data_IF_059564828981
#
_entry.id   IF_059564828981
#
_cell.length_a   1.000
_cell.length_b   1.000
_cell.length_c   1.000
_cell.angle_alpha   90.00
_cell.angle_beta   90.00
_cell.angle_gamma   90.00
#
_symmetry.space_group_name_H-M   'P 1'
#
loop_
_entity.id
_entity.type
_entity.pdbx_description
1 polymer ?
#
# COMPACT_ATOMS: atom_id res chain seq x y z
N UNK A 1 -10.37 24.89 2.56
CA UNK A 1 -9.74 23.71 3.41
C UNK A 1 -8.52 23.87 3.69
N UNK A 2 -7.79 23.76 5.05
CA UNK A 2 -6.38 23.66 5.20
C UNK A 2 -5.96 22.79 4.33
N UNK A 3 -4.47 23.38 4.22
CA UNK A 3 -3.37 22.42 3.56
C UNK A 3 -2.66 21.19 4.27
N UNK A 4 -3.09 20.19 3.81
CA UNK A 4 -2.71 18.64 4.52
C UNK A 4 -0.99 19.06 4.88
N UNK A 5 -0.77 18.40 6.25
CA UNK A 5 1.03 18.98 6.95
C UNK A 5 1.24 17.12 7.04
N UNK A 6 1.78 16.59 5.56
CA UNK A 6 2.42 15.19 6.10
C UNK A 6 3.61 15.33 5.75
N UNK A 7 4.56 13.98 6.12
CA UNK A 7 5.69 13.84 6.04
C UNK A 7 6.70 13.72 4.67
N UNK A 8 5.75 13.36 4.07
CA UNK A 8 6.33 12.59 2.41
C UNK A 8 5.71 13.81 2.01
N UNK A 9 6.13 13.85 0.23
CA UNK A 9 5.45 14.72 -0.94
C UNK A 9 4.80 13.16 -1.21
N UNK A 10 3.40 14.38 -1.62
CA UNK A 10 2.31 14.17 -2.27
C UNK A 10 1.03 14.70 -3.23
N UNK A 11 0.84 13.94 -3.66
CA UNK A 11 -0.62 14.33 -4.50
C UNK A 11 -1.84 14.69 -3.48
N UNK A 12 -2.87 15.25 -3.93
CA UNK A 12 -4.04 14.91 -3.39
C UNK A 12 -5.14 15.17 -4.31
N UNK A 13 -6.36 14.58 -4.27
CA UNK A 13 -7.56 14.78 -4.61
C UNK A 13 -8.19 14.95 -3.56
N UNK A 14 -9.44 15.93 -3.39
CA UNK A 14 -10.18 15.93 -2.19
C UNK A 14 -11.49 15.15 -2.99
N UNK A 15 -12.01 14.91 -1.74
CA UNK A 15 -13.33 14.60 -1.96
C UNK A 15 -14.08 15.40 -2.01
N UNK A 16 -14.99 15.29 -2.88
CA UNK A 16 -16.46 15.92 -3.61
C UNK A 16 -17.25 16.80 -2.32
N UNK A 17 -17.11 18.45 -2.12
CA UNK A 17 -18.14 19.04 -1.63
C UNK A 17 -19.25 18.54 -0.99
N UNK A 18 -19.64 18.38 0.45
CA UNK A 18 -20.55 18.29 0.89
C UNK A 18 -20.85 16.36 1.33
N UNK A 19 -19.60 15.90 0.92
CA UNK A 19 -19.37 14.83 1.17
C UNK A 19 -19.47 14.55 2.72
N UNK A 20 -20.72 13.97 3.09
CA UNK A 20 -20.80 13.39 4.65
C UNK A 20 -20.27 12.61 5.42
N UNK A 21 -19.67 11.36 4.34
CA UNK A 21 -19.11 9.89 5.02
C UNK A 21 -17.91 9.89 3.68
N UNK A 22 -17.15 10.92 3.97
CA UNK A 22 -15.55 10.97 3.04
C UNK A 22 -15.24 9.09 3.43
N UNK A 23 -13.90 8.93 2.41
CA UNK A 23 -13.53 7.72 2.20
C UNK A 23 -12.08 8.53 2.10
N UNK A 24 -10.91 7.95 2.62
CA UNK A 24 -9.31 8.04 2.12
C UNK A 24 -8.39 6.80 1.21
N UNK A 25 -7.98 6.81 0.18
CA UNK A 25 -7.49 6.06 -0.26
C UNK A 25 -6.11 6.51 -0.62
N UNK A 26 -5.16 5.93 0.15
CA UNK A 26 -3.65 6.29 -0.65
C UNK A 26 -3.09 5.14 -1.54
N UNK A 27 -2.50 5.75 -2.31
CA UNK A 27 -1.62 5.49 -3.53
C UNK A 27 -0.19 5.51 -3.29
N UNK A 28 0.06 3.89 -3.63
CA UNK A 28 1.66 4.05 -3.79
C UNK A 28 2.57 3.38 -4.95
N UNK A 29 3.60 4.36 -5.13
CA UNK A 29 3.56 3.87 -6.57
C UNK A 29 4.66 2.63 -6.47
N UNK A 30 5.37 1.72 -7.91
CA UNK A 30 6.47 0.60 -7.82
C UNK A 30 7.84 1.26 -7.53
N UNK A 31 8.80 0.78 -7.06
CA UNK A 31 10.21 0.86 -6.97
C UNK A 31 10.43 1.87 -8.83
N UNK A 32 11.63 2.68 -8.70
CA UNK A 32 11.83 3.43 -9.93
C UNK A 32 10.97 4.31 -9.97
N UNK A 33 9.99 5.11 -9.61
CA UNK A 33 8.43 5.99 -9.82
C UNK A 33 8.81 6.85 -9.01
N UNK A 34 7.30 7.78 -8.55
CA UNK A 34 6.63 8.29 -8.14
C UNK A 34 5.62 8.98 -8.04
N UNK A 35 4.94 9.67 -6.92
CA UNK A 35 4.01 10.32 -6.72
C UNK A 35 2.65 10.28 -7.91
N UNK A 36 3.05 10.72 -9.11
CA UNK A 36 1.84 11.32 -10.38
C UNK A 36 2.26 9.93 -10.37
N UNK A 37 2.77 9.03 -10.69
CA UNK A 37 2.31 7.21 -11.69
C UNK A 37 0.90 6.89 -11.40
N UNK A 38 0.37 6.93 -10.03
CA UNK A 38 -1.00 6.09 -9.83
C UNK A 38 -1.75 7.08 -9.92
N UNK A 39 -1.36 8.29 -9.70
CA UNK A 39 -2.26 9.83 -9.13
C UNK A 39 -3.34 9.82 -10.59
N UNK A 40 -2.67 9.79 -11.98
CA UNK A 40 -4.23 9.45 -12.76
C UNK A 40 -5.08 8.34 -12.55
N UNK A 41 -5.03 7.28 -12.03
CA UNK A 41 -6.04 6.76 -11.45
C UNK A 41 -7.23 7.19 -10.62
N UNK A 42 -7.02 8.69 -9.86
CA UNK A 42 -7.86 9.14 -9.02
C UNK A 42 -9.00 10.08 -9.83
N UNK A 43 -8.82 9.80 -11.46
CA UNK A 43 -10.22 10.06 -12.10
C UNK A 43 -11.36 9.17 -11.99
N UNK A 44 -11.02 8.05 -12.29
CA UNK A 44 -11.85 6.53 -11.54
C UNK A 44 -12.10 6.01 -10.51
N UNK A 45 -11.56 7.00 -9.49
CA UNK A 45 -12.32 6.67 -8.04
C UNK A 45 -13.24 7.38 -7.86
N UNK A 46 -14.13 7.01 -7.04
CA UNK A 46 -15.43 7.20 -6.39
C UNK A 46 -15.45 8.66 -6.08
N UNK A 47 -15.98 9.89 -6.25
CA UNK A 47 -16.16 11.30 -5.92
C UNK A 47 -15.87 11.48 -4.18
N UNK A 48 -16.57 10.40 -3.24
CA UNK A 48 -16.41 10.27 -1.83
C UNK A 48 -15.32 10.22 -1.23
N UNK A 49 -14.42 10.36 -2.26
CA UNK A 49 -12.61 9.79 -1.56
C UNK A 49 -11.92 10.84 -1.78
N UNK A 50 -11.10 11.20 -0.98
CA UNK A 50 -10.06 11.65 -0.72
C UNK A 50 -8.81 10.81 -1.51
N UNK A 51 -7.95 11.12 -2.29
CA UNK A 51 -7.09 10.60 -2.98
C UNK A 51 -5.88 10.65 -2.63
N UNK A 52 -4.98 10.69 -1.67
CA UNK A 52 -3.31 10.79 -1.75
C UNK A 52 -2.46 9.73 -2.45
N UNK A 53 -1.71 10.10 -3.37
CA UNK A 53 -0.35 9.60 -3.82
C UNK A 53 0.58 9.79 -3.35
N UNK A 54 1.39 9.04 -2.91
CA UNK A 54 2.60 9.54 -1.98
C UNK A 54 4.16 9.04 -2.88
N UNK A 55 5.06 9.91 -2.82
CA UNK A 55 6.23 9.74 -2.81
C UNK A 55 7.28 9.22 -2.43
N UNK A 56 7.76 8.05 -2.56
CA UNK A 56 8.50 6.88 -1.69
C UNK A 56 9.84 8.17 -1.24
N UNK A 57 10.45 7.87 0.12
CA UNK A 57 11.52 8.52 0.86
C UNK A 57 12.62 8.78 0.40
N UNK A 58 12.85 7.40 -0.27
CA UNK A 58 14.67 6.86 -0.56
C UNK A 58 14.84 7.25 -2.32
N UNK A 59 15.58 8.26 -2.60
CA UNK A 59 15.93 8.52 -3.61
C UNK A 59 16.54 7.62 -4.34
N UNK A 60 16.65 7.11 -5.52
CA UNK A 60 17.09 6.39 -6.51
C UNK A 60 18.61 7.24 -7.25
N UNK A 61 17.66 8.17 -7.86
CA UNK A 61 18.08 8.76 -9.14
C UNK A 61 16.85 10.02 -9.13
N UNK A 62 17.62 11.35 -9.25
CA UNK A 62 16.44 12.22 -9.75
C UNK A 62 15.37 11.61 -10.55
N UNK A 63 14.00 12.13 -9.86
CA UNK A 63 12.56 11.71 -10.28
C UNK A 63 12.22 10.39 -10.24
N UNK A 64 13.50 9.39 -9.59
CA UNK A 64 12.74 7.91 -9.45
C UNK A 64 13.33 8.00 -7.88
N UNK A 65 12.07 7.05 -6.96
CA UNK A 65 12.02 6.96 -5.73
C UNK A 65 11.69 5.30 -5.45
N UNK A 66 12.03 4.83 -4.13
CA UNK A 66 11.50 3.66 -3.74
C UNK A 66 11.32 3.98 -2.13
N UNK A 67 10.54 2.85 -1.52
CA UNK A 67 10.17 2.86 -0.51
C UNK A 67 11.28 2.02 0.11
N UNK A 68 11.92 0.82 -0.45
CA UNK A 68 13.23 -0.01 0.26
C UNK A 68 14.09 -0.11 -0.91
N UNK A 69 15.44 -0.09 -0.93
CA UNK A 69 16.40 -0.61 -1.85
C UNK A 69 16.54 -2.33 -1.78
N UNK A 70 16.81 -2.92 -2.94
CA UNK A 70 17.65 -4.11 -2.65
C UNK A 70 18.23 -4.57 -3.63
N UNK A 71 19.25 -5.76 -3.62
CA UNK A 71 20.20 -6.24 -4.75
C UNK A 71 19.87 -7.38 -5.02
N UNK A 72 20.00 -7.82 -5.81
CA UNK A 72 20.17 -9.07 -6.59
C UNK A 72 21.45 -10.09 -6.39
N UNK A 73 21.49 -10.76 -5.28
CA UNK A 73 22.11 -11.66 -4.90
C UNK A 73 22.64 -13.12 -6.06
N UNK A 74 23.81 -13.67 -6.16
CA UNK A 74 24.65 -14.31 -7.04
C UNK A 74 23.40 -15.00 -7.61
N UNK A 75 22.71 -15.78 -6.64
CA UNK A 75 21.49 -16.88 -6.85
C UNK A 75 20.39 -16.57 -7.01
N UNK A 76 20.32 -14.63 -7.86
CA UNK A 76 19.04 -14.54 -8.49
C UNK A 76 18.30 -13.74 -7.14
N UNK A 77 17.89 -14.11 -6.06
CA UNK A 77 17.31 -13.97 -5.00
C UNK A 77 17.94 -12.40 -4.66
N UNK A 78 16.32 -11.95 -4.18
CA UNK A 78 16.33 -9.84 -4.28
C UNK A 78 16.48 -10.27 -2.21
N UNK A 79 17.54 -9.24 -1.72
CA UNK A 79 17.76 -9.07 -0.53
C UNK A 79 17.32 -7.85 -0.31
N UNK A 80 16.44 -7.50 0.59
CA UNK A 80 15.84 -6.20 0.60
C UNK A 80 17.08 -5.43 1.64
N UNK A 81 16.86 -3.64 1.57
CA UNK A 81 17.03 -3.14 2.52
C UNK A 81 16.00 -3.31 4.18
N UNK A 82 15.95 -4.14 5.19
CA UNK A 82 15.18 -4.14 5.86
C UNK A 82 14.83 -3.18 6.58
N UNK A 83 15.69 -2.53 7.39
CA UNK A 83 15.90 -1.12 7.58
C UNK A 83 15.07 -0.07 7.11
N UNK A 84 15.29 0.22 5.69
CA UNK A 84 14.64 1.41 4.76
C UNK A 84 12.90 0.80 4.58
N UNK A 85 12.66 -0.85 4.61
CA UNK A 85 11.77 -1.12 4.38
C UNK A 85 10.60 -0.51 6.37
N UNK A 86 11.20 -1.12 6.92
CA UNK A 86 10.73 -0.87 8.17
C UNK A 86 10.42 0.70 8.63
N UNK A 87 11.40 1.37 8.16
CA UNK A 87 11.18 2.87 8.32
C UNK A 87 10.24 3.49 7.83
N UNK A 88 10.08 3.04 6.37
CA UNK A 88 9.30 3.30 5.20
C UNK A 88 8.01 3.04 5.95
N UNK A 89 7.72 1.87 6.22
CA UNK A 89 6.47 1.29 6.92
C UNK A 89 6.02 1.95 7.64
N UNK A 90 7.08 2.61 8.66
CA UNK A 90 6.60 3.22 9.66
C UNK A 90 5.60 4.49 9.50
N UNK A 91 6.71 5.45 8.22
CA UNK A 91 6.41 6.67 7.84
C UNK A 91 5.29 6.72 7.54
N UNK A 92 4.96 5.48 6.64
CA UNK A 92 4.13 5.70 5.82
C UNK A 92 2.43 5.41 6.53
N UNK A 93 2.69 5.24 7.82
CA UNK A 93 1.82 4.60 8.80
C UNK A 93 1.28 5.85 9.64
N UNK A 94 2.31 6.48 10.37
CA UNK A 94 2.26 7.76 10.70
C UNK A 94 1.61 8.93 9.55
N UNK A 95 1.78 8.87 8.49
CA UNK A 95 1.22 9.46 7.61
C UNK A 95 -0.17 9.25 7.20
N UNK A 96 -0.20 8.38 7.25
CA UNK A 96 -2.02 7.35 6.95
C UNK A 96 -2.96 8.26 8.12
N UNK A 97 -2.33 7.75 9.39
CA UNK A 97 -2.92 8.13 10.25
C UNK A 97 -3.34 9.19 10.70
N UNK A 98 -2.27 10.55 10.66
CA UNK A 98 -1.95 11.84 10.18
C UNK A 98 -3.17 12.62 9.12
N UNK A 99 -3.10 11.78 8.51
CA UNK A 99 -4.18 12.14 7.20
C UNK A 99 -5.38 12.11 7.56
N UNK A 100 -5.65 10.69 8.09
CA UNK A 100 -7.12 10.20 8.10
C UNK A 100 -7.30 11.50 9.33
N UNK A 101 -7.03 11.75 10.35
CA UNK A 101 -7.17 12.35 11.58
C UNK A 101 -7.38 14.00 10.57
N UNK A 102 -6.48 14.61 10.26
CA UNK A 102 -6.64 16.15 9.05
C UNK A 102 -8.17 16.21 7.93
N UNK A 103 -8.33 14.89 7.24
CA UNK A 103 -9.63 14.66 6.93
C UNK A 103 -10.95 14.51 7.13
N UNK A 104 -10.71 13.98 9.08
CA UNK A 104 -11.64 13.42 9.60
C UNK A 104 -12.33 12.23 8.62
N UNK A 105 -11.33 11.21 8.81
CA UNK A 105 -11.78 9.86 8.01
C UNK A 105 -11.54 8.94 8.71
N UNK A 106 -12.53 8.01 9.62
CA UNK A 106 -11.95 7.08 10.45
C UNK A 106 -11.64 5.95 9.36
N UNK A 107 -10.96 4.97 10.60
CA UNK A 107 -10.13 3.87 10.33
C UNK A 107 -10.68 2.86 9.32
N UNK A 108 -11.90 2.63 9.39
CA UNK A 108 -12.90 1.87 9.11
C UNK A 108 -13.45 2.57 7.11
N UNK A 109 -12.75 3.50 7.08
CA UNK A 109 -12.91 4.17 5.69
C UNK A 109 -11.57 4.34 5.42
N UNK A 110 -10.90 3.91 5.54
CA UNK A 110 -9.36 4.26 4.86
C UNK A 110 -8.80 2.94 4.46
N UNK A 111 -8.42 3.32 2.73
CA UNK A 111 -7.81 1.97 1.97
C UNK A 111 -6.68 2.20 1.44
N UNK A 112 -5.65 1.38 1.41
CA UNK A 112 -4.22 1.20 1.06
C UNK A 112 -4.10 0.68 -0.23
N UNK A 113 -3.40 1.56 -1.40
CA UNK A 113 -3.28 0.35 -2.79
C UNK A 113 -2.15 0.71 -3.08
N UNK A 114 -1.33 -0.10 -3.76
CA UNK A 114 -0.58 0.05 -4.52
C UNK A 114 -0.18 -0.80 -5.53
N UNK A 115 1.02 -0.89 -6.24
CA UNK A 115 1.90 -1.20 -7.38
C UNK A 115 3.08 -1.65 -6.73
N UNK A 116 3.41 -3.23 -7.29
CA UNK A 116 4.42 -4.05 -6.82
C UNK A 116 5.17 -3.34 -5.34
N UNK A 117 6.62 -2.86 -5.39
CA UNK A 117 6.81 -2.42 -4.35
C UNK A 117 6.12 -1.42 -3.31
N UNK A 118 4.94 -0.44 -4.11
CA UNK A 118 4.02 -0.21 -3.38
C UNK A 118 2.46 -0.95 -2.84
N UNK A 119 2.47 -2.37 -3.28
CA UNK A 119 1.62 -3.31 -3.40
C UNK A 119 2.19 -4.14 -1.77
N UNK A 120 3.44 -4.40 -1.82
CA UNK A 120 4.41 -4.55 -0.64
C UNK A 120 3.80 -3.77 0.47
N UNK A 121 3.91 -2.29 0.77
CA UNK A 121 3.98 -1.72 1.37
C UNK A 121 2.59 -1.64 2.05
N UNK A 122 1.47 -1.58 1.20
CA UNK A 122 -0.26 -1.44 1.49
C UNK A 122 -0.27 -3.05 2.22
N UNK A 123 0.30 -4.29 1.90
CA UNK A 123 0.03 -5.51 2.76
C UNK A 123 0.57 -5.57 4.14
N UNK A 124 2.04 -4.58 4.04
CA UNK A 124 3.10 -4.83 5.05
C UNK A 124 2.14 -3.89 5.97
N UNK A 125 1.82 -2.69 5.83
CA UNK A 125 0.99 -1.92 6.59
C UNK A 125 -0.60 -2.33 6.98
N UNK A 126 -1.49 -3.41 6.40
CA UNK A 126 -2.31 -4.15 6.61
C UNK A 126 -1.83 -5.24 7.98
N UNK A 127 -1.17 -6.04 7.30
CA UNK A 127 -0.44 -7.05 8.10
C UNK A 127 0.06 -6.57 9.45
N UNK A 128 0.67 -5.23 9.71
CA UNK A 128 1.58 -4.54 10.88
C UNK A 128 0.88 -3.84 11.97
N UNK A 129 0.04 -2.98 11.35
CA UNK A 129 -0.98 -2.26 11.59
C UNK A 129 -2.58 -1.79 11.67
N UNK A 130 -3.06 -3.09 11.53
CA UNK A 130 -4.53 -3.35 10.79
C UNK A 130 -5.52 -2.47 11.50
N UNK A 131 -5.29 -1.85 12.70
CA UNK A 131 -6.18 -0.84 12.96
C UNK A 131 -6.13 0.72 12.21
N UNK A 132 -5.61 0.91 11.38
CA UNK A 132 -5.05 2.25 10.75
C UNK A 132 -6.02 1.70 9.47
N UNK A 133 -6.66 1.13 9.12
CA UNK A 133 -7.25 0.83 7.56
C UNK A 133 -8.44 -0.21 7.89
N UNK A 134 -9.19 0.36 7.07
CA UNK A 134 -10.25 -0.99 6.78
C UNK A 134 -9.72 -2.30 5.46
N UNK A 135 -9.12 -1.96 4.55
CA UNK A 135 -8.58 -2.13 3.23
C UNK A 135 -7.21 -2.54 2.65
N UNK A 136 -6.76 -3.41 2.16
CA UNK A 136 -5.31 -3.03 1.31
C UNK A 136 -5.65 -3.65 -0.01
N UNK A 137 -5.24 -2.72 -1.28
CA UNK A 137 -5.17 -3.59 -2.44
C UNK A 137 -4.38 -3.79 -2.74
N UNK A 138 -3.49 -4.77 -3.35
CA UNK A 138 -2.54 -5.23 -3.80
C UNK A 138 -2.52 -5.53 -5.06
N UNK A 139 -1.07 -4.58 -6.37
CA UNK A 139 -1.13 -5.02 -7.29
C UNK A 139 -0.12 -5.42 -7.73
N UNK A 140 0.32 -6.43 -8.49
CA UNK A 140 1.11 -7.05 -9.10
C UNK A 140 2.19 -7.35 -8.44
N UNK A 141 2.43 -7.37 -6.93
CA UNK A 141 3.07 -7.28 -5.21
C UNK A 141 3.24 -8.79 -4.87
N UNK A 142 3.83 -8.82 -3.58
CA UNK A 142 3.97 -10.19 -3.05
C UNK A 142 4.39 -9.80 -1.15
N UNK A 143 4.04 -10.78 -0.86
CA UNK A 143 4.19 -10.49 0.93
C UNK A 143 5.90 -10.85 0.97
N UNK A 144 6.34 -10.04 1.78
CA UNK A 144 7.56 -9.86 2.19
C UNK A 144 8.08 -10.86 3.69
N UNK A 145 8.67 -11.97 3.36
CA UNK A 145 8.96 -13.07 4.41
C UNK A 145 9.71 -11.93 6.03
N UNK A 146 10.00 -10.76 5.29
CA UNK A 146 10.54 -10.40 6.31
C UNK A 146 9.64 -9.35 7.44
N UNK A 147 8.59 -9.30 7.22
CA UNK A 147 7.31 -8.65 7.70
C UNK A 147 6.45 -9.96 8.26
N UNK A 148 6.97 -11.35 8.63
CA UNK A 148 6.38 -12.37 9.22
C UNK A 148 6.20 -11.87 10.73
N UNK A 149 7.39 -11.57 11.04
CA UNK A 149 7.80 -11.31 12.84
C UNK A 149 6.76 -10.16 12.88
N UNK A 150 6.73 -9.68 12.41
CA UNK A 150 5.64 -7.98 12.84
C UNK A 150 4.30 -8.17 12.66
N UNK A 151 3.29 -9.47 12.23
CA UNK A 151 2.60 -9.15 12.39
C UNK A 151 1.65 -9.12 13.05
N UNK A 152 -0.14 -8.26 12.91
CA UNK A 152 -0.60 -7.89 14.34
C UNK A 152 -1.18 -9.36 14.41
N UNK A 153 -1.86 -9.93 15.87
CA UNK A 153 -2.52 -11.16 16.24
C UNK A 153 -3.84 -11.14 15.69
N UNK A 154 -3.78 -12.16 14.95
CA UNK A 154 -5.07 -12.60 14.68
C UNK A 154 -6.63 -11.76 14.28
N UNK A 155 -7.11 -12.04 15.82
CA UNK A 155 -8.24 -11.25 16.31
C UNK A 155 -8.32 -9.69 15.32
N UNK A 156 -6.98 -8.87 15.33
CA UNK A 156 -6.97 -7.56 14.64
C UNK A 156 -7.44 -7.50 13.14
N UNK A 157 -7.80 -8.75 12.42
CA UNK A 157 -8.11 -8.93 11.41
C UNK A 157 -9.41 -8.57 10.76
N UNK A 158 -10.31 -9.18 11.84
CA UNK A 158 -11.65 -9.15 11.97
C UNK A 158 -12.43 -7.72 11.13
N UNK A 159 -13.30 -8.27 10.17
CA UNK A 159 -14.18 -7.25 9.48
C UNK A 159 -13.04 -6.21 8.27
N UNK A 160 -11.02 -6.62 8.02
CA UNK A 160 -10.34 -6.48 7.19
C UNK A 160 -10.23 -7.00 5.69
N UNK A 161 -10.65 -6.83 5.11
CA UNK A 161 -10.47 -6.64 3.58
C UNK A 161 -8.97 -6.62 2.98
N UNK A 162 -8.77 -7.74 2.07
CA UNK A 162 -7.49 -8.18 0.80
C UNK A 162 -7.62 -8.44 -0.21
N UNK A 163 -7.70 -7.37 -1.09
CA UNK A 163 -7.96 -7.60 -2.88
C UNK A 163 -6.39 -7.66 -3.27
N UNK A 164 -6.45 -8.63 -3.97
CA UNK A 164 -4.88 -9.15 -4.98
C UNK A 164 -5.33 -9.20 -6.29
N UNK A 165 -4.30 -8.15 -7.10
CA UNK A 165 -4.51 -8.46 -8.47
C UNK A 165 -3.08 -8.81 -9.15
N UNK A 166 -2.90 -9.84 -10.26
CA UNK A 166 -1.91 -10.45 -10.87
C UNK A 166 -1.91 -10.52 -12.38
N UNK A 167 -0.92 -10.56 -12.85
CA UNK A 167 -0.84 -11.19 -14.07
C UNK A 167 0.13 -12.50 -14.26
N UNK A 168 -0.78 -13.15 -15.36
CA UNK A 168 -0.35 -14.59 -15.11
C UNK A 168 1.01 -14.61 -15.74
N UNK A 169 1.32 -13.34 -16.86
CA UNK A 169 2.92 -13.77 -17.29
C UNK A 169 3.88 -13.16 -16.91
N UNK A 170 3.46 -11.87 -15.85
CA UNK A 170 4.19 -11.47 -14.85
C UNK A 170 5.75 -12.05 -14.52
N UNK A 171 6.98 -11.55 -15.03
CA UNK A 171 8.19 -12.20 -15.45
C UNK A 171 9.35 -11.55 -14.07
N UNK A 172 8.48 -10.83 -13.82
CA UNK A 172 9.20 -9.24 -12.84
C UNK A 172 8.86 -9.84 -11.41
N UNK A 173 7.71 -10.25 -10.83
CA UNK A 173 6.84 -10.65 -9.46
C UNK A 173 6.21 -11.98 -9.92
N UNK A 174 6.86 -13.70 -10.19
CA UNK A 174 6.08 -14.49 -10.71
C UNK A 174 4.73 -14.85 -9.85
N UNK A 175 3.69 -14.67 -10.73
CA UNK A 175 1.76 -15.41 -10.30
C UNK A 175 2.12 -16.16 -9.16
N UNK A 176 3.35 -17.17 -8.64
CA UNK A 176 3.78 -17.96 -7.58
C UNK A 176 3.54 -17.27 -6.58
N UNK A 177 3.74 -15.86 -6.42
CA UNK A 177 4.11 -14.79 -5.37
C UNK A 177 2.74 -14.48 -4.85
N UNK A 178 1.85 -14.19 -5.49
CA UNK A 178 0.40 -13.55 -5.77
C UNK A 178 -0.06 -14.60 -4.85
N UNK A 179 -0.43 -16.17 -5.38
CA UNK A 179 -0.70 -17.43 -4.81
C UNK A 179 -0.18 -17.75 -2.95
N UNK A 180 1.31 -17.33 -3.22
CA UNK A 180 1.23 -17.60 -1.53
C UNK A 180 1.14 -16.62 -0.75
N UNK A 181 0.88 -15.08 -1.28
CA UNK A 181 0.22 -14.78 -0.55
C UNK A 181 -1.46 -14.56 -0.76
N UNK A 182 -2.02 -14.94 -1.26
CA UNK A 182 -3.31 -15.36 -1.05
C UNK A 182 -3.45 -16.60 0.06
N UNK A 183 -2.73 -17.58 0.05
CA UNK A 183 -2.51 -18.93 1.11
C UNK A 183 -2.37 -18.34 2.61
N UNK A 184 -1.12 -17.24 2.48
CA UNK A 184 -0.70 -16.78 3.84
C UNK A 184 -1.80 -16.27 4.10
N UNK A 185 -2.61 -15.55 3.53
CA UNK A 185 -3.81 -14.10 3.69
C UNK A 185 -5.13 -15.26 4.52
N UNK A 186 -5.19 -15.80 3.64
CA UNK A 186 -6.43 -17.27 4.20
C UNK A 186 -6.32 -17.92 5.35
N UNK A 187 -5.37 -17.83 6.05
CA UNK A 187 -4.77 -17.99 7.40
C UNK A 187 -5.54 -17.44 8.60
N UNK A 188 -5.45 -16.07 8.29
CA UNK A 188 -6.37 -14.91 8.99
C UNK A 188 -7.66 -14.70 9.02
N UNK A 189 -8.21 -14.08 10.05
CA UNK A 189 -9.85 -13.67 9.71
C UNK A 189 -10.32 -12.59 9.03
N UNK A 190 -10.09 -12.44 7.82
CA UNK A 190 -10.04 -11.38 7.13
C UNK A 190 -10.60 -12.05 5.64
N UNK A 191 -11.30 -10.68 4.93
CA UNK A 191 -12.00 -11.04 3.26
C UNK A 191 -11.00 -11.23 2.12
N UNK A 192 -10.59 -12.23 1.81
CA UNK A 192 -9.66 -11.93 0.83
C UNK A 192 -10.55 -12.71 -0.83
N UNK A 193 -10.07 -11.39 -2.00
CA UNK A 193 -10.62 -11.51 -2.67
C UNK A 193 -9.83 -11.05 -4.20
N UNK A 194 -9.85 -11.15 -5.31
CA UNK A 194 -8.81 -10.61 -6.40
C UNK A 194 -9.29 -11.01 -7.66
N UNK A 195 -8.32 -10.46 -8.59
CA UNK A 195 -8.36 -11.22 -10.51
C UNK A 195 -7.40 -11.12 -10.77
N UNK A 196 -6.75 -12.21 -11.17
CA UNK A 196 -5.91 -12.80 -12.60
C UNK A 196 -5.52 -12.26 -13.70
N UNK A 197 -5.04 -11.56 -14.44
CA UNK A 197 -5.33 -11.02 -16.11
C UNK A 197 -4.27 -11.77 -16.85
N UNK A 198 -4.38 -12.05 -17.51
CA UNK A 198 -3.79 -12.31 -19.05
C UNK A 198 -2.62 -11.72 -19.44
#
# INVERSE_FOLDING_TARGET
>A
MADLQLPLTFLHRPAAEGTATPWLLLLMHGVNSHEEDLFGLARFVAPQFHVLSLRAPNVLVPGAYAWFQFQVGPDGQRRIDREQERESRFLVGELLASAAQQLGVPADRVVAAGFSQGGIMALSLLLTRPALLRAALVWHSRLLPEVLPDVAPAEAFAGKTLWISHGSVDNVIPPEAAQATRDFAATLPLAVSGRDYP
#
